data_IF_577936550208
#
_entry.id   IF_577936550208
#
_cell.length_a   1.000
_cell.length_b   1.000
_cell.length_c   1.000
_cell.angle_alpha   90.00
_cell.angle_beta   90.00
_cell.angle_gamma   90.00
#
_symmetry.space_group_name_H-M   'P 1'
#
loop_
_entity.id
_entity.type
_entity.pdbx_description
1 polymer ?
#
# COMPACT_ATOMS: atom_id res chain seq x y z
N UNK A 1 42.06 50.75 23.83
CA UNK A 1 40.40 50.25 23.56
C UNK A 1 40.68 49.75 22.46
N UNK A 2 39.70 48.36 22.68
CA UNK A 2 39.88 46.77 22.19
C UNK A 2 38.77 46.54 21.25
N UNK A 3 38.86 46.48 20.10
CA UNK A 3 38.29 45.67 19.56
C UNK A 3 37.12 44.69 19.77
N UNK A 4 35.13 45.44 19.47
CA UNK A 4 34.56 43.94 20.05
C UNK A 4 34.31 43.48 18.61
N UNK A 5 34.81 41.55 19.50
CA UNK A 5 34.89 40.41 18.98
C UNK A 5 33.41 40.18 18.84
N UNK A 6 32.15 40.39 18.03
CA UNK A 6 31.02 39.35 18.69
C UNK A 6 30.49 39.40 17.33
N UNK A 7 30.48 37.90 16.74
CA UNK A 7 29.61 36.81 16.29
C UNK A 7 30.34 36.05 15.25
N UNK A 8 30.30 34.98 16.19
CA UNK A 8 30.62 33.60 15.75
C UNK A 8 30.29 32.14 16.63
N UNK A 9 29.26 32.61 16.83
CA UNK A 9 28.02 31.92 18.20
C UNK A 9 27.08 31.13 17.76
N UNK A 10 26.68 31.85 16.89
CA UNK A 10 25.10 30.93 16.07
C UNK A 10 26.01 29.89 15.44
N UNK A 11 27.52 29.71 14.68
CA UNK A 11 27.22 28.86 13.42
C UNK A 11 27.42 27.82 13.97
N UNK A 12 27.90 26.86 15.45
CA UNK A 12 28.10 25.65 15.62
C UNK A 12 26.84 25.23 16.33
N UNK A 13 25.70 26.22 16.90
CA UNK A 13 24.48 25.76 16.84
C UNK A 13 23.41 25.43 16.23
N UNK A 14 23.15 25.99 14.88
CA UNK A 14 23.19 25.86 13.20
C UNK A 14 23.89 24.62 13.12
N UNK A 15 24.68 23.69 13.48
CA UNK A 15 25.09 22.94 13.39
C UNK A 15 24.58 21.76 13.64
N UNK A 16 24.06 21.51 15.15
CA UNK A 16 23.43 20.66 16.04
C UNK A 16 22.48 20.28 16.17
N UNK A 17 21.78 21.42 15.17
CA UNK A 17 20.02 21.04 14.52
C UNK A 17 19.76 20.45 13.82
N UNK A 18 20.69 20.49 12.78
CA UNK A 18 20.38 19.55 11.58
C UNK A 18 20.33 18.28 11.89
N UNK A 19 21.49 17.34 12.76
CA UNK A 19 21.54 16.39 13.45
C UNK A 19 20.37 15.74 14.01
N UNK A 20 19.44 16.60 14.24
CA UNK A 20 18.31 15.96 15.16
C UNK A 20 17.26 16.02 14.37
N UNK A 21 17.35 15.84 12.86
CA UNK A 21 16.06 15.75 11.80
C UNK A 21 16.97 14.24 11.40
N UNK A 22 16.72 13.84 12.46
CA UNK A 22 16.16 11.49 12.37
C UNK A 22 15.10 11.77 11.51
N UNK A 23 14.94 11.28 10.51
CA UNK A 23 14.00 11.31 9.45
C UNK A 23 12.74 10.59 10.76
N UNK A 24 11.72 11.18 11.23
CA UNK A 24 10.47 10.80 11.44
C UNK A 24 9.46 10.28 10.64
N UNK A 25 10.11 9.75 9.86
CA UNK A 25 9.47 8.18 9.03
C UNK A 25 9.03 7.06 9.61
N UNK A 26 8.23 7.50 10.77
CA UNK A 26 7.12 6.26 11.18
C UNK A 26 7.60 5.07 12.04
N UNK A 27 7.86 5.40 13.08
CA UNK A 27 7.88 3.90 13.73
C UNK A 27 7.29 3.96 15.31
N UNK A 28 6.43 4.45 15.09
CA UNK A 28 5.33 4.27 16.69
C UNK A 28 4.28 3.04 15.90
N UNK A 29 4.64 1.74 16.20
CA UNK A 29 4.56 0.78 15.65
C UNK A 29 3.04 0.71 16.53
N UNK A 30 1.80 0.52 15.82
CA UNK A 30 0.49 0.26 15.96
C UNK A 30 -0.07 -0.33 17.35
N UNK A 31 0.27 1.32 18.55
CA UNK A 31 0.00 0.67 20.25
C UNK A 31 -0.88 0.15 20.66
N UNK A 32 -2.55 0.66 20.17
CA UNK A 32 -3.24 0.48 20.80
C UNK A 32 -4.51 0.37 19.71
N UNK A 33 -3.92 -0.18 18.35
CA UNK A 33 -4.92 -0.53 16.96
C UNK A 33 -4.04 -1.52 16.32
N UNK A 34 -5.01 -2.46 16.22
CA UNK A 34 -4.44 -3.43 14.86
C UNK A 34 -3.57 -2.84 13.98
N UNK A 35 -2.56 -3.85 13.28
CA UNK A 35 -1.34 -3.27 12.15
C UNK A 35 -2.28 -3.77 11.17
N UNK A 36 -2.38 -3.61 9.90
CA UNK A 36 -2.20 -4.67 8.65
C UNK A 36 -1.48 -4.32 7.52
N UNK A 37 -1.50 -5.45 6.70
CA UNK A 37 -0.24 -5.49 5.29
C UNK A 37 -1.39 -5.56 4.24
N UNK A 38 -2.24 -4.57 3.71
CA UNK A 38 -2.47 -5.00 2.12
C UNK A 38 -1.40 -5.41 1.13
N UNK A 39 -1.40 -6.22 0.24
CA UNK A 39 -0.49 -7.34 -0.94
C UNK A 39 -1.35 -6.82 -1.96
N UNK A 40 -0.94 -7.04 -3.12
CA UNK A 40 -1.50 -6.83 -4.41
C UNK A 40 -0.17 -7.74 -5.40
N UNK A 41 -0.50 -8.70 -5.42
CA UNK A 41 0.82 -9.46 -6.41
C UNK A 41 0.01 -9.59 -7.80
N UNK A 42 0.73 -9.66 -9.01
CA UNK A 42 0.62 -9.78 -10.28
C UNK A 42 1.42 -11.48 -10.89
N UNK A 43 0.24 -12.03 -10.43
CA UNK A 43 0.23 -13.60 -11.23
C UNK A 43 0.01 -13.73 -12.50
N UNK A 44 -0.40 -12.50 -13.30
CA UNK A 44 -1.18 -12.81 -14.76
C UNK A 44 -0.03 -13.63 -15.52
N UNK A 45 -0.72 -13.68 -16.96
CA UNK A 45 0.53 -15.37 -17.78
C UNK A 45 1.55 -13.79 -18.40
N UNK A 46 2.62 -14.94 -18.48
CA UNK A 46 3.21 -14.71 -19.13
C UNK A 46 3.39 -13.96 -20.85
N UNK A 47 4.16 -12.98 -20.64
CA UNK A 47 4.11 -12.39 -21.99
C UNK A 47 2.54 -11.28 -22.56
N UNK A 48 2.24 -10.99 -21.19
CA UNK A 48 1.17 -9.80 -20.85
C UNK A 48 1.66 -8.71 -20.30
N UNK A 49 1.04 -7.74 -20.62
CA UNK A 49 1.19 -6.31 -20.24
C UNK A 49 1.43 -6.15 -18.14
N UNK A 50 2.56 -5.11 -17.90
CA UNK A 50 2.03 -4.94 -16.32
C UNK A 50 0.44 -4.77 -15.69
N UNK A 51 0.47 -5.49 -14.50
CA UNK A 51 -0.99 -4.89 -13.44
C UNK A 51 -0.63 -3.52 -13.47
N UNK A 52 -1.68 -3.06 -13.60
CA UNK A 52 -1.88 -1.28 -13.29
C UNK A 52 -2.49 -1.19 -12.38
N UNK A 53 -2.40 -0.29 -10.80
CA UNK A 53 -3.56 -0.43 -10.28
C UNK A 53 -3.27 0.99 -9.43
N UNK A 54 -4.83 1.70 -8.72
CA UNK A 54 -4.58 2.82 -8.27
C UNK A 54 -5.32 2.19 -6.59
N UNK A 55 -4.51 2.68 -5.75
CA UNK A 55 -5.03 2.20 -4.12
C UNK A 55 -5.19 3.32 -3.15
N UNK A 56 -6.44 3.60 -2.53
CA UNK A 56 -6.70 4.44 -2.04
C UNK A 56 -7.37 4.62 -0.42
N UNK A 57 -7.67 5.41 0.35
CA UNK A 57 -8.72 5.28 1.06
C UNK A 57 -8.91 7.09 1.24
N UNK A 58 -10.01 7.47 1.91
CA UNK A 58 -10.42 8.47 2.25
C UNK A 58 -9.21 9.73 2.29
N UNK A 59 -8.40 9.43 2.94
CA UNK A 59 -7.53 10.21 3.78
C UNK A 59 -6.05 10.08 3.12
N UNK A 60 -6.12 8.94 2.74
CA UNK A 60 -4.15 8.67 1.99
C UNK A 60 -4.52 8.12 0.37
N UNK A 61 -3.97 8.69 -0.20
CA UNK A 61 -3.90 8.53 -1.80
C UNK A 61 -2.47 7.74 -2.03
N UNK A 62 -2.36 6.05 -2.50
CA UNK A 62 -1.36 5.93 -2.49
C UNK A 62 -1.03 5.52 -3.67
N UNK A 63 -1.63 6.12 -4.68
CA UNK A 63 -1.63 6.77 -5.99
C UNK A 63 -1.69 5.33 -7.24
N UNK A 64 -1.02 5.77 -8.43
CA UNK A 64 -0.67 5.07 -9.43
C UNK A 64 0.77 4.23 -9.43
N UNK A 65 0.32 2.69 -9.31
CA UNK A 65 1.63 1.95 -9.91
C UNK A 65 1.40 0.99 -10.85
N UNK A 66 2.52 0.30 -11.08
CA UNK A 66 2.74 -0.50 -12.55
C UNK A 66 3.75 -1.42 -11.85
N UNK A 67 3.02 -3.21 -11.34
CA UNK A 67 3.75 -4.11 -11.37
C UNK A 67 3.70 -5.21 -12.48
N UNK A 68 5.22 -4.99 -12.79
CA UNK A 68 5.60 -6.64 -13.73
C UNK A 68 5.56 -7.38 -13.07
N UNK A 69 5.31 -8.42 -14.42
CA UNK A 69 4.93 -9.65 -13.81
C UNK A 69 5.90 -10.81 -12.55
N UNK A 70 5.04 -11.62 -11.80
CA UNK A 70 5.44 -12.08 -10.07
C UNK A 70 5.79 -10.96 -9.12
N UNK A 71 5.89 -9.31 -9.45
CA UNK A 71 6.17 -8.30 -8.36
C UNK A 71 5.24 -8.36 -7.81
N UNK A 72 5.26 -7.67 -6.52
CA UNK A 72 3.79 -6.90 -5.53
C UNK A 72 3.97 -5.80 -5.01
N UNK A 73 2.87 -4.77 -5.27
CA UNK A 73 2.51 -3.49 -4.68
C UNK A 73 2.02 -3.58 -3.05
N UNK A 74 2.94 -3.07 -1.96
CA UNK A 74 2.28 -3.32 -0.59
C UNK A 74 2.43 -2.30 0.12
N UNK A 75 1.37 -1.88 1.61
CA UNK A 75 1.65 -1.00 1.95
C UNK A 75 0.97 -1.61 3.42
N UNK A 76 1.91 -0.92 4.66
CA UNK A 76 0.96 -1.17 6.21
C UNK A 76 0.44 0.14 7.03
N UNK A 77 -0.48 -0.23 7.65
CA UNK A 77 -1.17 0.82 8.41
C UNK A 77 -1.37 0.62 9.80
N UNK A 78 -2.05 1.19 10.43
CA UNK A 78 -2.45 1.03 11.82
C UNK A 78 -3.72 1.34 11.28
N UNK A 79 -5.31 0.28 12.02
CA UNK A 79 -6.53 0.35 11.56
C UNK A 79 -6.35 2.14 12.83
N UNK A 80 -7.90 2.32 12.72
CA UNK A 80 -8.28 3.45 13.79
C UNK A 80 -8.78 3.13 15.19
N UNK A 81 -9.00 3.54 16.04
CA UNK A 81 -9.55 3.63 17.22
C UNK A 81 -11.07 4.02 17.11
N UNK A 82 -11.50 5.07 16.23
CA UNK A 82 -13.16 5.14 16.62
C UNK A 82 -13.20 5.20 14.56
N UNK A 83 -14.31 4.84 14.17
CA UNK A 83 -14.54 4.65 12.95
C UNK A 83 -14.01 3.67 11.95
N UNK A 84 -14.45 3.28 10.64
CA UNK A 84 -13.72 2.34 10.10
C UNK A 84 -12.53 3.06 9.08
N UNK A 85 -11.64 1.96 8.84
CA UNK A 85 -10.37 2.36 7.64
C UNK A 85 -11.28 1.92 5.96
N UNK A 86 -11.06 2.11 4.97
CA UNK A 86 -11.76 1.62 3.96
C UNK A 86 -10.43 1.97 3.13
N UNK A 87 -9.59 0.87 2.39
CA UNK A 87 -8.84 0.72 1.08
C UNK A 87 -9.29 0.35 -0.05
N UNK A 88 -10.08 1.22 -1.37
CA UNK A 88 -10.05 0.04 -2.59
C UNK A 88 -9.11 0.87 -3.12
N UNK A 89 -9.38 -0.25 -4.44
CA UNK A 89 -8.73 -0.35 -5.58
C UNK A 89 -9.01 -0.54 -6.76
N UNK A 90 -8.27 0.29 -7.40
CA UNK A 90 -8.46 0.03 -9.07
C UNK A 90 -7.52 -0.92 -9.65
N UNK A 91 -7.68 -2.20 -10.82
CA UNK A 91 -6.58 -2.79 -11.65
C UNK A 91 -7.06 -2.37 -12.76
N UNK A 92 -6.04 -2.59 -13.61
CA UNK A 92 -6.05 -2.24 -15.29
C UNK A 92 -5.04 -3.43 -15.78
N UNK A 93 -5.50 -4.32 -16.71
CA UNK A 93 -4.97 -5.35 -17.28
C UNK A 93 -4.74 -5.17 -18.82
N UNK A 94 -4.37 -5.19 -19.64
CA UNK A 94 -3.98 -5.05 -20.81
C UNK A 94 -3.71 -6.58 -21.98
N UNK A 95 -4.87 -7.13 -21.43
CA UNK A 95 -5.02 -8.71 -21.79
C UNK A 95 -4.69 -8.75 -23.84
N UNK A 96 -4.90 -9.83 -23.89
CA UNK A 96 -4.43 -10.02 -25.62
C UNK A 96 -6.26 -9.95 -26.40
N UNK A 97 -7.26 -9.69 -25.33
CA UNK A 97 -8.61 -10.20 -26.09
C UNK A 97 -9.17 -8.67 -25.85
N UNK A 98 -8.44 -7.90 -24.77
CA UNK A 98 -8.89 -6.36 -24.19
C UNK A 98 -8.64 -5.87 -22.90
N UNK A 99 -8.64 -4.88 -22.98
CA UNK A 99 -8.17 -3.93 -21.57
C UNK A 99 -9.35 -5.03 -20.79
N UNK A 100 -9.00 -4.95 -19.33
CA UNK A 100 -9.93 -5.81 -18.40
C UNK A 100 -9.31 -4.69 -17.04
N UNK A 101 -10.15 -5.10 -16.25
CA UNK A 101 -10.38 -4.22 -15.11
C UNK A 101 -11.34 -4.51 -13.98
N UNK A 102 -11.36 -3.92 -12.91
CA UNK A 102 -11.51 -4.41 -12.16
C UNK A 102 -11.39 -3.48 -10.35
N UNK A 103 -12.32 -2.66 -9.62
CA UNK A 103 -12.60 -2.01 -8.86
C UNK A 103 -13.39 -3.03 -7.69
N UNK A 104 -12.61 -3.04 -6.17
CA UNK A 104 -12.81 -3.42 -5.35
C UNK A 104 -12.41 -3.13 -4.24
N UNK A 105 -12.92 -3.06 -3.10
CA UNK A 105 -12.39 -3.43 -1.28
C UNK A 105 -11.58 -3.82 -1.23
N UNK A 106 -10.22 -3.68 -0.99
CA UNK A 106 -8.85 -4.48 -0.77
C UNK A 106 -8.48 -3.97 0.71
N UNK A 107 -9.06 -3.39 1.73
CA UNK A 107 -9.06 -3.84 2.96
C UNK A 107 -10.66 -2.84 3.66
N UNK A 108 -11.48 -3.41 4.68
CA UNK A 108 -12.36 -2.64 5.49
C UNK A 108 -12.29 -3.26 6.84
N UNK A 109 -12.67 -2.35 7.76
CA UNK A 109 -12.27 -2.46 9.52
C UNK A 109 -13.30 -3.83 9.66
N UNK A 110 -14.94 -3.81 9.08
CA UNK A 110 -15.63 -4.40 9.57
C UNK A 110 -15.54 -5.98 9.30
N UNK A 111 -14.64 -6.31 8.43
CA UNK A 111 -13.97 -7.37 7.36
C UNK A 111 -12.62 -8.01 7.75
N UNK A 112 -12.27 -7.12 8.50
CA UNK A 112 -10.46 -7.04 9.20
C UNK A 112 -10.44 -8.93 9.28
N UNK A 113 -11.29 -9.76 10.10
CA UNK A 113 -11.22 -11.25 10.80
C UNK A 113 -10.52 -11.84 9.60
N UNK A 114 -11.48 -11.25 8.46
CA UNK A 114 -11.03 -11.98 6.85
C UNK A 114 -9.49 -12.25 6.79
N UNK A 115 -8.72 -11.09 7.41
CA UNK A 115 -6.72 -11.03 7.27
C UNK A 115 -6.91 -11.60 8.43
N UNK A 116 -6.23 -12.89 8.91
CA UNK A 116 -6.50 -13.61 9.47
C UNK A 116 -4.88 -13.37 9.97
N UNK A 117 -3.82 -13.53 9.07
CA UNK A 117 -2.67 -12.89 9.58
C UNK A 117 -2.04 -11.50 10.03
N UNK A 118 -3.14 -10.60 9.85
CA UNK A 118 -2.90 -9.24 9.82
C UNK A 118 -2.45 -8.75 8.39
N UNK A 119 -2.28 -10.21 7.39
CA UNK A 119 -2.11 -9.47 6.00
C UNK A 119 -3.68 -10.02 5.31
N UNK A 120 -3.71 -9.03 4.66
CA UNK A 120 -4.74 -8.75 3.20
C UNK A 120 -3.95 -9.14 1.99
N UNK A 121 -4.00 -10.74 2.04
CA UNK A 121 -2.93 -10.58 0.05
C UNK A 121 -4.31 -11.05 -0.89
N UNK A 122 -3.88 -10.42 -2.01
CA UNK A 122 -4.83 -10.28 -2.75
C UNK A 122 -3.65 -10.44 -4.38
N UNK A 123 -4.32 -11.39 -5.16
CA UNK A 123 -3.70 -11.85 -6.34
C UNK A 123 -4.36 -11.50 -7.82
N UNK A 124 -3.88 -10.71 -8.40
CA UNK A 124 -4.59 -10.85 -9.89
C UNK A 124 -3.79 -12.24 -10.69
N UNK A 125 -4.73 -13.00 -11.17
CA UNK A 125 -4.74 -13.99 -12.08
C UNK A 125 -5.46 -13.83 -13.33
N UNK A 126 -5.02 -14.81 -14.48
CA UNK A 126 -5.52 -14.49 -15.88
C UNK A 126 -7.14 -14.54 -15.53
N UNK A 127 -8.11 -15.01 -15.03
CA UNK A 127 -9.43 -15.50 -14.59
C UNK A 127 -10.13 -14.64 -13.99
N UNK A 128 -9.26 -13.76 -12.65
CA UNK A 128 -9.87 -13.24 -12.00
C UNK A 128 -8.84 -12.60 -10.96
N UNK A 129 -9.86 -12.13 -9.87
CA UNK A 129 -8.65 -11.74 -8.89
C UNK A 129 -9.01 -12.57 -7.57
N UNK A 130 -8.19 -12.82 -6.56
CA UNK A 130 -7.89 -13.96 -5.40
C UNK A 130 -7.73 -13.25 -4.52
N UNK A 131 -8.11 -14.05 -3.50
CA UNK A 131 -8.07 -13.64 -2.02
C UNK A 131 -7.22 -14.67 -1.07
N UNK A 132 -6.83 -13.87 -0.14
CA UNK A 132 -6.30 -14.96 1.18
C UNK A 132 -6.09 -14.20 2.08
N UNK A 133 -6.42 -14.45 3.25
CA UNK A 133 -6.37 -13.84 4.83
C UNK A 133 -4.53 -14.17 5.29
N UNK A 134 -4.36 -15.23 5.28
CA UNK A 134 -3.29 -16.23 5.52
C UNK A 134 -1.55 -15.81 5.20
N UNK A 135 -0.74 -15.81 6.24
CA UNK A 135 0.54 -15.39 5.81
C UNK A 135 1.35 -16.88 6.47
N UNK A 136 1.92 -17.36 5.90
CA UNK A 136 2.37 -17.52 3.96
C UNK A 136 0.94 -17.61 3.42
N UNK A 137 0.60 -17.47 1.96
CA UNK A 137 -0.32 -16.70 1.70
C UNK A 137 -0.82 -18.24 1.33
N UNK A 138 -1.96 -19.02 1.48
CA UNK A 138 -2.97 -20.35 1.21
C UNK A 138 -4.24 -20.15 1.33
N UNK A 139 -5.00 -21.14 0.60
CA UNK A 139 -6.51 -21.18 0.52
C UNK A 139 -6.84 -20.10 0.02
N UNK A 140 -6.39 -19.95 -1.25
CA UNK A 140 -7.06 -18.86 -2.17
C UNK A 140 -8.51 -18.94 -3.14
N UNK A 141 -9.31 -17.95 -2.23
CA UNK A 141 -10.70 -18.09 -2.63
C UNK A 141 -10.75 -17.08 -4.14
N UNK A 142 -10.91 -17.29 -5.41
CA UNK A 142 -12.00 -16.07 -6.27
C UNK A 142 -12.25 -15.32 -5.57
N UNK A 143 -12.15 -14.05 -6.04
CA UNK A 143 -13.28 -12.57 -5.01
C UNK A 143 -14.18 -12.34 -6.53
N UNK A 144 -13.44 -12.01 -7.67
CA UNK A 144 -13.67 -11.09 -8.71
C UNK A 144 -13.84 -11.92 -9.85
N UNK A 145 -14.66 -12.07 -11.07
CA UNK A 145 -13.87 -11.75 -12.05
C UNK A 145 -13.77 -10.78 -12.73
N UNK A 146 -12.89 -10.73 -13.93
CA UNK A 146 -12.92 -9.14 -14.81
C UNK A 146 -13.62 -8.82 -15.38
N UNK A 147 -13.76 -7.23 -15.19
CA UNK A 147 -14.87 -6.83 -16.48
C UNK A 147 -14.03 -6.56 -17.76
N UNK A 148 -14.58 -6.24 -18.88
CA UNK A 148 -14.31 -5.46 -19.83
C UNK A 148 -14.76 -3.80 -19.54
N UNK A 149 -12.97 -3.65 -19.32
CA UNK A 149 -13.13 -2.23 -19.11
C UNK A 149 -13.31 -1.04 -20.74
N UNK A 150 -13.92 -0.54 -20.36
CA UNK A 150 -14.54 1.38 -21.34
C UNK A 150 -13.25 1.67 -21.52
N UNK A 151 -12.30 1.87 -22.01
CA UNK A 151 -11.30 2.98 -21.80
C UNK A 151 -12.16 4.46 -22.52
#
# INVERSE_FOLDING_TARGET
>A
MSPAKFLHTCLPLLLLSVLLQTNASQQLACIFTPKFTVRITNNLPIYTGPLRLHCASKDNDLGYHSISLFGEFKWSFCDRFVGDTLFFCHLWWDAKDGTKTKQFDAFYSEWSPRCVSGVCNWAANEDGVYFTGYNPPEQWQKRYNWENGII
#
